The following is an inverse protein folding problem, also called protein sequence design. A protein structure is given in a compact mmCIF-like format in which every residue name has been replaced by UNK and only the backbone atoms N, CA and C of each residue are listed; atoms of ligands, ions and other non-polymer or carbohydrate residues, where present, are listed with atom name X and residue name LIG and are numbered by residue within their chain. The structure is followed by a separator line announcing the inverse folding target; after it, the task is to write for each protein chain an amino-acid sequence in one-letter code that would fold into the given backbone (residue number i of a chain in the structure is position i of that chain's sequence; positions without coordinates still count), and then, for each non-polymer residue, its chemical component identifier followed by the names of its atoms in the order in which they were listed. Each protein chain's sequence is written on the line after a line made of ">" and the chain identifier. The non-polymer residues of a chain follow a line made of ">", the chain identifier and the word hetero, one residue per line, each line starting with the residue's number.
data_IF_439118071360
#
_entry.id   IF_439118071360
#
_cell.length_a   1.000
_cell.length_b   1.000
_cell.length_c   1.000
_cell.angle_alpha   90.00
_cell.angle_beta   90.00
_cell.angle_gamma   90.00
#
_symmetry.space_group_name_H-M   'P 1'
#
loop_
_entity.id
_entity.type
_entity.pdbx_description
1 polymer ?
#
# COMPACT_ATOMS: atom_id res chain seq x y z
N UNK A 1 1.61 -23.00 -13.80
CA UNK A 1 0.56 -23.97 -13.28
C UNK A 1 0.60 -23.06 -11.82
N UNK A 2 1.65 -23.36 -11.13
CA UNK A 2 1.57 -22.50 -9.92
C UNK A 2 0.94 -21.04 -9.50
N UNK A 3 1.57 -19.85 -10.59
CA UNK A 3 1.70 -18.59 -10.53
C UNK A 3 -0.07 -18.47 -10.88
N UNK A 4 -0.59 -19.06 -11.69
CA UNK A 4 -2.44 -19.16 -12.57
C UNK A 4 -2.63 -19.28 -10.98
N UNK A 5 -2.73 -20.20 -10.32
CA UNK A 5 -3.50 -20.46 -8.58
C UNK A 5 -3.55 -19.43 -7.81
N UNK A 6 -2.13 -19.28 -7.70
CA UNK A 6 -1.76 -18.12 -7.01
C UNK A 6 -2.84 -16.89 -7.50
N UNK A 7 -2.67 -16.08 -8.63
CA UNK A 7 -3.37 -15.32 -9.15
C UNK A 7 -4.92 -15.59 -9.34
N UNK A 8 -5.18 -16.49 -9.41
CA UNK A 8 -7.31 -17.15 -8.97
C UNK A 8 -7.38 -17.15 -7.11
N UNK A 9 -6.37 -17.26 -6.61
CA UNK A 9 -6.56 -17.66 -5.43
C UNK A 9 -6.66 -16.22 -5.03
N UNK A 10 -5.61 -15.07 -4.78
CA UNK A 10 -5.94 -13.53 -4.61
C UNK A 10 -6.62 -13.38 -5.26
N UNK A 11 -7.01 -13.45 -6.35
CA UNK A 11 -8.38 -12.24 -7.04
C UNK A 11 -10.06 -13.13 -5.95
N UNK A 12 -10.13 -14.33 -6.03
CA UNK A 12 -11.21 -14.50 -4.83
C UNK A 12 -11.19 -14.09 -3.63
N UNK A 13 -9.50 -13.85 -3.25
CA UNK A 13 -10.07 -13.93 -1.57
C UNK A 13 -10.42 -12.27 -0.87
N UNK A 14 -10.80 -10.95 -2.05
CA UNK A 14 -11.17 -9.93 -1.41
C UNK A 14 -11.95 -9.46 -2.51
N UNK A 15 -12.89 -10.34 -3.13
CA UNK A 15 -13.79 -10.14 -4.42
C UNK A 15 -13.16 -9.62 -5.74
N UNK A 16 -12.14 -9.35 -5.47
CA UNK A 16 -11.02 -8.84 -6.30
C UNK A 16 -10.39 -7.62 -6.40
N UNK A 17 -10.39 -7.33 -5.26
CA UNK A 17 -9.64 -5.77 -4.81
C UNK A 17 -8.41 -6.70 -4.55
N UNK A 18 -7.40 -5.64 -5.13
CA UNK A 18 -5.64 -6.05 -4.71
C UNK A 18 -5.42 -4.91 -3.41
N UNK A 19 -5.02 -5.52 -2.25
CA UNK A 19 -4.68 -5.32 -1.05
C UNK A 19 -3.42 -4.43 -1.16
N UNK A 20 -3.26 -3.27 -0.78
CA UNK A 20 -2.15 -2.62 -0.71
C UNK A 20 -1.67 -1.92 0.27
N UNK A 21 -0.66 -2.34 1.31
CA UNK A 21 -0.34 -2.16 2.55
C UNK A 21 0.00 -0.46 2.47
N UNK A 22 -0.38 0.40 3.25
CA UNK A 22 0.15 2.00 3.32
C UNK A 22 0.41 2.51 4.81
N UNK A 23 1.57 3.53 4.83
CA UNK A 23 1.54 4.05 5.78
C UNK A 23 2.28 5.54 5.76
N UNK A 24 1.53 6.54 6.75
CA UNK A 24 1.97 7.88 5.80
C UNK A 24 2.67 8.46 7.20
N UNK A 25 3.69 9.65 6.88
CA UNK A 25 3.95 10.48 8.07
C UNK A 25 3.60 11.50 7.84
N UNK A 26 3.01 12.68 8.25
CA UNK A 26 2.15 13.80 8.43
C UNK A 26 2.69 14.84 9.66
N UNK A 27 2.33 16.24 9.18
CA UNK A 27 3.02 16.95 10.02
C UNK A 27 1.78 17.11 11.36
N UNK A 28 0.51 16.60 11.13
CA UNK A 28 -0.16 16.51 12.08
C UNK A 28 -1.18 15.46 11.80
N UNK A 29 -2.59 15.80 12.49
CA UNK A 29 -3.64 14.63 12.79
C UNK A 29 -4.72 15.55 11.64
N UNK A 30 -4.72 16.47 10.92
CA UNK A 30 -5.77 17.29 10.07
C UNK A 30 -5.43 17.19 8.28
N UNK A 31 -5.55 16.01 8.04
CA UNK A 31 -5.49 15.49 6.60
C UNK A 31 -6.46 16.15 5.63
N UNK A 32 -6.77 17.48 5.66
CA UNK A 32 -6.99 18.63 5.00
C UNK A 32 -6.21 20.06 4.58
N UNK A 33 -5.35 20.15 6.02
CA UNK A 33 -4.06 21.30 6.06
C UNK A 33 -2.98 21.08 6.24
N UNK A 34 -2.82 19.41 7.12
CA UNK A 34 -1.22 19.19 7.49
C UNK A 34 -0.65 18.24 6.57
N UNK A 35 0.68 18.53 6.13
CA UNK A 35 1.31 17.83 5.05
C UNK A 35 1.65 16.91 5.28
N UNK A 36 1.39 15.69 4.08
CA UNK A 36 2.09 14.51 4.11
C UNK A 36 3.55 14.94 4.14
N UNK A 37 4.83 14.08 4.76
CA UNK A 37 5.85 14.11 5.01
C UNK A 37 6.64 13.12 4.01
N UNK A 38 6.02 11.50 4.39
CA UNK A 38 6.74 10.51 3.95
C UNK A 38 5.45 8.86 3.47
N UNK A 39 5.84 8.54 2.89
CA UNK A 39 4.23 7.72 2.02
C UNK A 39 5.23 6.20 1.98
N UNK A 40 4.69 5.54 2.34
CA UNK A 40 5.39 3.54 2.25
C UNK A 40 3.92 3.09 1.66
N UNK A 41 4.32 2.54 0.30
CA UNK A 41 3.76 1.51 0.30
C UNK A 41 3.68 0.06 -0.14
N UNK A 42 3.09 -0.95 0.38
CA UNK A 42 3.65 -2.46 0.31
C UNK A 42 2.26 -2.89 -0.72
N UNK A 43 2.80 -3.68 -1.55
CA UNK A 43 1.59 -4.28 -2.63
C UNK A 43 1.87 -5.76 -2.08
N UNK A 44 0.31 -6.40 -1.88
CA UNK A 44 0.65 -7.84 -1.65
C UNK A 44 -0.08 -8.76 -3.17
N UNK A 45 1.22 -10.34 -2.72
CA UNK A 45 0.95 -11.34 -3.43
C UNK A 45 0.33 -12.31 -2.98
N UNK A 46 0.41 -13.81 -2.90
CA UNK A 46 0.21 -15.09 -2.52
C UNK A 46 0.31 -16.27 -3.16
N UNK A 47 1.02 -17.28 -2.74
CA UNK A 47 1.88 -18.07 -3.22
C UNK A 47 0.77 -19.60 -3.11
N UNK A 48 1.10 -20.50 -3.71
CA UNK A 48 0.16 -21.50 -4.52
C UNK A 48 -0.77 -22.14 -2.85
N UNK A 49 0.18 -21.81 -1.56
CA UNK A 49 -0.49 -22.58 -0.47
C UNK A 49 -1.66 -21.61 0.04
N UNK A 50 -1.71 -20.36 -0.82
CA UNK A 50 -2.88 -19.27 -0.06
C UNK A 50 -2.35 -18.26 0.59
N UNK A 51 -1.13 -18.21 1.39
CA UNK A 51 -0.27 -17.22 2.03
C UNK A 51 -0.27 -16.27 1.12
N UNK A 52 -0.30 -14.95 2.36
CA UNK A 52 -0.12 -13.66 1.74
C UNK A 52 1.33 -13.51 1.77
N UNK A 53 1.91 -12.78 1.04
CA UNK A 53 3.19 -12.36 0.90
C UNK A 53 3.48 -10.72 0.32
N UNK A 54 4.24 -10.18 0.75
CA UNK A 54 4.45 -8.76 0.56
C UNK A 54 5.44 -9.26 -0.84
N UNK A 55 5.28 -7.92 -1.69
CA UNK A 55 5.50 -8.10 -3.39
C UNK A 55 6.24 -7.01 -3.29
N UNK A 56 6.08 -5.73 -3.94
CA UNK A 56 6.64 -4.49 -4.34
C UNK A 56 6.56 -3.65 -3.33
N UNK A 57 8.07 -2.84 -2.67
CA UNK A 57 7.30 -1.94 -1.72
C UNK A 57 8.29 -0.69 -2.14
N UNK A 58 7.70 0.19 -1.94
CA UNK A 58 7.80 1.91 -2.41
C UNK A 58 7.86 2.51 -1.41
N UNK A 59 8.66 3.64 -1.30
CA UNK A 59 8.90 4.24 -0.15
C UNK A 59 9.90 5.53 -0.41
N UNK A 60 9.09 6.85 -0.69
CA UNK A 60 9.62 7.97 -0.71
C UNK A 60 9.32 9.30 0.45
N UNK A 61 10.25 10.11 0.52
CA UNK A 61 9.62 11.11 1.04
C UNK A 61 8.75 12.39 -0.02
N UNK A 62 8.21 13.50 0.67
CA UNK A 62 7.51 14.13 -0.04
C UNK A 62 7.45 15.38 0.35
N UNK A 63 7.67 16.71 -0.90
CA UNK A 63 7.76 17.75 -0.13
C UNK A 63 6.14 18.08 -0.16
N UNK A 64 6.39 18.91 1.04
CA UNK A 64 5.28 19.55 1.41
C UNK A 64 4.57 20.36 0.50
N UNK A 65 3.06 21.07 0.21
CA UNK A 65 2.18 21.35 -0.51
C UNK A 65 2.15 22.85 0.20
N UNK A 66 2.16 23.72 -0.88
CA UNK A 66 2.38 25.50 -0.42
C UNK A 66 1.20 25.56 0.74
N UNK A 67 1.30 26.17 1.75
CA UNK A 67 0.28 26.61 2.73
C UNK A 67 0.20 25.57 3.45
N UNK A 68 0.73 24.12 3.79
CA UNK A 68 0.34 23.44 4.65
C UNK A 68 1.34 23.84 5.83
N UNK A 69 0.41 23.31 7.15
CA UNK A 69 1.56 22.70 8.26
C UNK A 69 2.30 22.05 8.49
N UNK A 70 3.32 22.23 8.98
CA UNK A 70 4.41 21.24 9.51
C UNK A 70 4.37 20.77 10.79
#
# INVERSE_FOLDING_TARGET
>A
MSEAIARELMAQRFRSYLPVVVDLETGGFNAQGDAVLEIAAVTLTMDPEGNLLPDATYAYHIVPFEGSKR
#
